data_IF_742260597976
#
_entry.id   IF_742260597976
#
_cell.length_a   1.000
_cell.length_b   1.000
_cell.length_c   1.000
_cell.angle_alpha   90.00
_cell.angle_beta   90.00
_cell.angle_gamma   90.00
#
_symmetry.space_group_name_H-M   'P 1'
#
loop_
_entity.id
_entity.type
_entity.pdbx_description
1 polymer ?
#
# COMPACT_ATOMS: atom_id res chain seq x y z
N UNK A 1 16.56 5.11 -5.93
CA UNK A 1 16.60 4.74 -4.47
C UNK A 1 15.08 4.35 -4.30
N UNK A 2 14.56 3.42 -4.30
CA UNK A 2 13.08 3.47 -3.17
C UNK A 2 12.62 2.24 -2.43
N UNK A 3 11.43 2.98 -1.18
CA UNK A 3 12.06 2.35 0.23
C UNK A 3 10.02 2.16 -0.23
N UNK A 4 9.73 0.89 0.58
CA UNK A 4 8.20 0.40 0.38
C UNK A 4 8.67 -0.36 1.98
N UNK A 5 7.19 -0.12 2.72
CA UNK A 5 6.99 0.28 4.15
C UNK A 5 5.61 -0.46 4.32
N UNK A 6 5.38 -1.96 5.25
CA UNK A 6 4.44 -2.18 5.97
C UNK A 6 4.70 -1.89 7.65
N UNK A 7 3.47 -0.93 8.21
CA UNK A 7 3.85 -0.49 9.78
C UNK A 7 2.76 -1.07 10.05
N UNK A 8 2.23 -1.21 11.25
CA UNK A 8 1.15 -1.37 12.06
C UNK A 8 1.28 -0.29 13.70
N UNK A 9 0.61 0.61 13.28
CA UNK A 9 0.74 1.65 13.91
C UNK A 9 0.06 1.53 15.13
N UNK A 10 -0.31 0.51 15.54
CA UNK A 10 -0.65 0.13 17.02
C UNK A 10 0.67 -0.48 18.06
N UNK A 11 0.87 -1.39 17.85
CA UNK A 11 2.28 -1.99 17.80
C UNK A 11 3.60 -1.35 17.86
N UNK A 12 3.36 -0.11 17.06
CA UNK A 12 4.96 0.43 16.56
C UNK A 12 5.74 -0.19 15.49
N UNK A 13 5.74 -1.03 15.26
CA UNK A 13 6.23 -2.41 14.43
C UNK A 13 6.06 -2.16 13.06
N UNK A 14 7.28 -2.68 12.63
CA UNK A 14 7.79 -2.48 11.01
C UNK A 14 7.19 -3.89 10.41
N UNK A 15 6.21 -3.99 9.69
CA UNK A 15 5.66 -5.80 9.19
C UNK A 15 6.60 -5.88 8.28
N UNK A 16 7.00 -5.30 6.99
CA UNK A 16 7.53 -5.73 5.97
C UNK A 16 8.43 -4.10 5.59
N UNK A 17 9.97 -4.20 5.27
CA UNK A 17 10.80 -2.95 4.50
C UNK A 17 11.08 -3.76 3.58
N UNK A 18 10.72 -2.91 2.38
CA UNK A 18 11.27 -3.72 0.98
C UNK A 18 12.43 -2.45 0.50
N UNK A 19 13.73 -2.32 0.04
CA UNK A 19 14.37 -1.29 -0.32
C UNK A 19 14.87 -2.11 -2.00
N UNK A 20 14.45 -1.08 -2.85
CA UNK A 20 14.65 -1.31 -3.98
C UNK A 20 15.39 -0.42 -5.11
N UNK A 21 16.24 -1.28 -5.75
CA UNK A 21 16.58 -0.28 -7.53
C UNK A 21 15.27 0.26 -7.77
N UNK A 22 15.70 1.84 -8.08
CA UNK A 22 14.37 2.65 -8.36
C UNK A 22 14.15 2.35 -9.79
N UNK A 23 14.33 1.59 -10.60
CA UNK A 23 13.97 0.90 -11.91
C UNK A 23 12.94 -0.39 -11.69
N UNK A 24 13.09 -0.86 -10.29
CA UNK A 24 11.65 -1.88 -10.05
C UNK A 24 10.48 -1.45 -9.99
N UNK A 25 9.10 -1.94 -11.01
CA UNK A 25 8.17 -1.16 -11.26
C UNK A 25 7.16 -1.19 -10.15
N UNK A 26 6.66 -0.37 -9.49
CA UNK A 26 5.39 -0.22 -8.54
C UNK A 26 4.27 -1.31 -8.45
N UNK A 27 3.98 -1.83 -10.02
CA UNK A 27 3.00 -2.42 -10.12
C UNK A 27 3.17 -4.03 -9.46
N UNK A 28 4.63 -4.24 -9.81
CA UNK A 28 4.50 -5.80 -8.68
C UNK A 28 4.98 -5.93 -7.11
N UNK A 29 4.94 -4.89 -6.84
CA UNK A 29 4.57 -4.56 -5.57
C UNK A 29 3.24 -4.34 -4.71
N UNK A 30 2.46 -3.65 -5.78
CA UNK A 30 1.01 -3.41 -4.96
C UNK A 30 0.50 -4.98 -5.21
N UNK A 31 0.41 -6.11 -6.02
CA UNK A 31 -0.21 -7.11 -6.15
C UNK A 31 0.04 -7.94 -4.59
N UNK A 32 1.44 -7.94 -3.79
CA UNK A 32 1.42 -8.22 -2.92
C UNK A 32 1.38 -8.07 -1.57
N UNK A 33 1.28 -6.61 -1.39
CA UNK A 33 0.28 -6.30 -0.18
C UNK A 33 -1.61 -6.73 -0.39
N UNK A 34 -1.79 -6.59 -0.69
CA UNK A 34 -3.31 -6.78 -1.25
C UNK A 34 -3.69 -8.08 -0.55
N UNK A 35 -2.83 -9.29 -0.66
CA UNK A 35 -2.59 -10.52 -0.31
C UNK A 35 -2.80 -10.60 1.32
N UNK A 36 -2.11 -9.58 2.18
CA UNK A 36 -1.92 -9.16 3.43
C UNK A 36 -2.87 -8.48 4.03
N UNK A 37 -3.68 -8.13 3.21
CA UNK A 37 -4.57 -6.63 3.36
C UNK A 37 -5.85 -7.34 4.73
N UNK A 38 -5.61 -6.67 5.69
CA UNK A 38 -6.81 -7.16 6.85
C UNK A 38 -8.09 -5.78 6.83
N UNK A 39 -9.40 -6.10 7.67
CA UNK A 39 -10.31 -5.23 7.86
C UNK A 39 -10.31 -4.30 8.63
N UNK A 40 -10.41 -2.85 8.63
CA UNK A 40 -9.68 -1.46 9.20
C UNK A 40 -8.38 -1.04 8.77
N UNK A 41 -7.56 -2.21 8.18
CA UNK A 41 -6.34 -1.35 7.99
C UNK A 41 -6.31 0.07 7.09
N UNK A 42 -5.27 0.72 6.75
CA UNK A 42 -5.50 2.37 5.96
C UNK A 42 -4.23 1.99 4.91
N UNK A 43 -4.71 2.29 4.22
CA UNK A 43 -3.21 2.27 3.10
C UNK A 43 -3.33 3.74 2.49
N UNK A 44 -1.78 4.43 2.50
CA UNK A 44 -1.65 5.56 1.69
C UNK A 44 -0.89 5.18 0.67
N UNK A 45 -0.71 5.99 -0.26
CA UNK A 45 -0.41 6.26 -1.82
C UNK A 45 -0.72 7.23 -2.48
N UNK A 46 -0.17 7.53 -2.94
CA UNK A 46 0.05 8.39 -3.97
C UNK A 46 -0.82 8.24 -4.90
N UNK A 47 -1.68 9.52 -6.04
CA UNK A 47 -2.43 9.36 -6.99
C UNK A 47 -2.13 8.83 -8.06
N UNK A 48 -0.67 8.85 -8.23
CA UNK A 48 0.17 8.11 -9.01
C UNK A 48 0.29 6.45 -9.80
N UNK A 49 -0.23 5.89 -8.34
CA UNK A 49 -0.12 4.31 -8.70
C UNK A 49 -0.76 3.37 -7.54
N UNK A 50 -1.63 3.70 -8.06
CA UNK A 50 -3.50 2.90 -7.98
C UNK A 50 -4.02 2.46 -9.38
N UNK A 51 -4.46 0.94 -8.87
CA UNK A 51 -5.39 0.32 -10.23
C UNK A 51 -6.92 0.83 -9.55
N UNK A 52 -7.53 0.37 -10.25
CA UNK A 52 -9.07 0.47 -9.80
C UNK A 52 -9.40 -1.21 -9.84
N UNK A 53 -8.36 -2.12 -9.93
CA UNK A 53 -8.47 -3.54 -9.07
C UNK A 53 -8.01 -2.78 -7.47
N UNK A 54 -6.74 -2.42 -7.14
CA UNK A 54 -6.72 -2.22 -5.74
C UNK A 54 -7.60 -1.84 -5.29
N UNK A 55 -8.29 -0.95 -5.61
CA UNK A 55 -9.54 0.18 -4.71
C UNK A 55 -10.78 -1.00 -4.83
N UNK A 56 -10.87 -1.87 -5.58
CA UNK A 56 -12.31 -2.97 -5.59
C UNK A 56 -11.75 -3.97 -4.25
N UNK A 57 -10.45 -4.04 -4.23
CA UNK A 57 -10.01 -5.37 -3.15
C UNK A 57 -9.70 -4.69 -1.95
N UNK A 58 -9.34 -3.37 -1.80
CA UNK A 58 -9.33 -2.88 -0.44
C UNK A 58 -10.57 -2.56 -0.29
N UNK A 59 -11.90 -2.02 -0.75
CA UNK A 59 -13.48 -1.96 -0.66
C UNK A 59 -13.70 -3.55 -0.09
N UNK A 60 -13.82 -4.77 -0.88
CA UNK A 60 -14.15 -5.80 -0.35
C UNK A 60 -13.54 -6.05 1.38
N UNK A 61 -12.34 -6.10 1.17
CA UNK A 61 -11.52 -6.51 2.37
C UNK A 61 -12.26 -5.17 3.91
N UNK A 62 -12.65 -4.38 3.57
CA UNK A 62 -13.64 -3.18 4.54
C UNK A 62 -12.32 -2.51 5.11
N UNK A 63 -11.19 -2.40 4.52
CA UNK A 63 -10.07 -1.39 4.50
C UNK A 63 -10.30 -0.04 3.82
N UNK A 64 -9.11 1.01 4.08
CA UNK A 64 -9.27 2.21 4.00
C UNK A 64 -8.56 2.88 2.67
N UNK A 65 -8.68 3.45 2.23
CA UNK A 65 -7.20 4.13 1.15
C UNK A 65 -7.70 5.61 1.60
N UNK A 66 -6.25 5.99 1.47
CA UNK A 66 -5.93 7.61 1.63
C UNK A 66 -5.33 7.93 0.90
N UNK A 67 -5.15 9.19 -0.57
CA UNK A 67 -4.17 9.59 -0.92
C UNK A 67 -4.08 11.27 -1.05
N UNK A 68 -3.08 11.72 -1.02
CA UNK A 68 -3.26 12.91 -1.35
C UNK A 68 -3.25 13.63 -2.33
N UNK A 69 -4.39 14.54 -2.74
CA UNK A 69 -4.34 15.01 -3.67
C UNK A 69 -3.50 16.80 -3.87
N UNK A 70 -3.06 17.04 -4.38
CA UNK A 70 -2.13 18.15 -4.76
C UNK A 70 -3.78 19.11 -4.44
N UNK A 71 -3.77 20.50 -3.89
CA UNK A 71 -4.74 21.01 -3.31
C UNK A 71 -4.87 22.34 -4.71
#
# INVERSE_FOLDING_TARGET
MKIQLEYDLLSGQFLHVHVGSGKHNDKTYAATYLTSLQPNDVCIRDLGYFDLKDLHTIEECNAYFIFASEP
#
